data_IF_451221085693
#
_entry.id   IF_451221085693
#
_cell.length_a   1.000
_cell.length_b   1.000
_cell.length_c   1.000
_cell.angle_alpha   90.00
_cell.angle_beta   90.00
_cell.angle_gamma   90.00
#
_symmetry.space_group_name_H-M   'P 1'
#
loop_
_entity.id
_entity.type
_entity.pdbx_description
1 polymer ?
#
# COMPACT_ATOMS: atom_id res chain seq x y z
N UNK A 1 21.78 15.92 -11.51
CA UNK A 1 20.63 14.85 -11.69
C UNK A 1 20.54 13.69 -10.56
N UNK A 2 19.53 13.84 -9.90
CA UNK A 2 19.13 12.86 -9.08
C UNK A 2 18.67 11.96 -9.84
N UNK A 3 19.26 10.08 -9.29
CA UNK A 3 18.99 9.60 -10.43
C UNK A 3 17.69 9.38 -9.53
N UNK A 4 16.25 9.20 -10.65
CA UNK A 4 15.40 8.57 -10.40
C UNK A 4 15.23 7.05 -9.60
N UNK A 5 14.35 6.83 -8.30
CA UNK A 5 14.36 5.84 -7.86
C UNK A 5 13.75 4.37 -8.89
N UNK A 6 14.04 3.59 -9.62
CA UNK A 6 13.73 2.44 -10.28
C UNK A 6 12.33 1.96 -9.69
N UNK A 7 11.79 1.63 -10.51
CA UNK A 7 10.30 1.28 -9.92
C UNK A 7 9.88 0.18 -9.91
N UNK A 8 9.00 0.05 -8.92
CA UNK A 8 8.93 -0.96 -7.67
C UNK A 8 8.13 -2.12 -8.13
N UNK A 9 8.06 -3.33 -8.09
CA UNK A 9 7.28 -4.57 -7.90
C UNK A 9 6.89 -4.58 -6.67
N UNK A 10 5.77 -4.62 -5.73
CA UNK A 10 5.89 -4.44 -4.62
C UNK A 10 4.84 -5.64 -3.96
N UNK A 11 5.05 -6.93 -3.64
CA UNK A 11 4.26 -7.71 -3.39
C UNK A 11 3.26 -7.38 -2.06
N UNK A 12 2.13 -7.69 -2.39
CA UNK A 12 0.96 -7.19 -0.89
C UNK A 12 0.98 -8.81 0.51
N UNK A 13 1.06 -8.37 1.38
CA UNK A 13 0.37 -9.32 2.54
C UNK A 13 -0.19 -8.69 3.52
N UNK A 14 -1.86 -9.39 3.29
CA UNK A 14 -3.13 -8.60 3.75
C UNK A 14 -3.57 -9.75 5.33
N UNK A 15 -3.37 -9.11 6.30
CA UNK A 15 -3.59 -9.89 7.28
C UNK A 15 -5.10 -9.85 8.01
N UNK A 16 -5.37 -10.58 8.41
CA UNK A 16 -6.82 -10.93 9.23
C UNK A 16 -6.77 -12.25 9.54
N UNK A 17 -6.91 -12.10 10.90
CA UNK A 17 -6.94 -13.24 12.16
C UNK A 17 -5.48 -13.72 12.27
N UNK A 18 -4.41 -13.44 12.18
CA UNK A 18 -3.08 -13.88 11.88
C UNK A 18 -3.08 -14.42 10.90
N UNK A 19 -3.75 -14.74 9.50
CA UNK A 19 -3.14 -15.59 8.29
C UNK A 19 -2.92 -14.14 7.42
N UNK A 20 -2.10 -14.80 6.20
CA UNK A 20 -2.16 -14.37 4.65
C UNK A 20 -3.70 -14.49 4.11
N UNK A 21 -4.67 -13.54 3.82
CA UNK A 21 -5.79 -13.39 3.35
C UNK A 21 -6.11 -12.08 1.93
N UNK A 22 -6.91 -12.38 0.96
CA UNK A 22 -6.85 -11.60 -0.02
C UNK A 22 -8.53 -11.15 -0.08
N UNK A 23 -8.91 -10.31 0.13
CA UNK A 23 -10.28 -9.74 -0.13
C UNK A 23 -11.12 -9.29 -1.42
N UNK A 24 -12.16 -9.92 -2.18
CA UNK A 24 -12.36 -8.99 -3.11
C UNK A 24 -13.08 -7.33 -3.33
N UNK A 25 -12.64 -6.66 -3.76
CA UNK A 25 -13.08 -5.31 -3.65
C UNK A 25 -13.38 -4.05 -2.02
N UNK A 26 -12.25 -5.47 -1.31
CA UNK A 26 -12.48 -5.25 0.29
C UNK A 26 -13.84 -5.71 1.19
N UNK A 27 -14.64 -6.96 0.51
CA UNK A 27 -15.28 -7.27 0.82
C UNK A 27 -15.12 -8.72 1.74
N UNK A 28 -15.16 -8.08 2.94
CA UNK A 28 -14.74 -9.25 4.13
C UNK A 28 -15.60 -10.42 3.87
N UNK A 29 -16.77 -10.62 3.65
CA UNK A 29 -17.74 -11.89 2.96
C UNK A 29 -16.67 -12.69 2.03
N UNK A 30 -16.12 -11.84 1.30
CA UNK A 30 -15.32 -12.76 0.15
C UNK A 30 -13.46 -12.80 0.18
N UNK A 31 -13.74 -13.69 1.40
CA UNK A 31 -12.13 -13.44 1.83
C UNK A 31 -11.84 -15.31 0.97
N UNK A 32 -10.59 -15.22 0.63
CA UNK A 32 -9.78 -16.03 0.23
C UNK A 32 -8.53 -16.41 1.17
N UNK A 33 -8.48 -17.50 2.29
CA UNK A 33 -7.34 -17.71 2.84
C UNK A 33 -5.73 -18.04 2.11
N UNK A 34 -5.09 -17.69 1.89
CA UNK A 34 -3.81 -17.91 1.34
C UNK A 34 -2.37 -18.51 1.89
N UNK A 35 -2.43 -18.70 3.42
CA UNK A 35 -1.44 -18.92 4.02
C UNK A 35 -1.90 -19.05 5.23
N UNK A 36 -1.36 -19.55 6.42
CA UNK A 36 -1.71 -19.66 8.13
C UNK A 36 -0.31 -18.99 8.74
N UNK A 37 0.72 -18.69 8.10
CA UNK A 37 2.26 -18.03 8.11
C UNK A 37 2.40 -17.53 7.28
N UNK A 38 2.22 -16.30 8.49
CA UNK A 38 2.68 -14.54 7.11
C UNK A 38 4.25 -14.43 7.09
N UNK A 39 4.74 -14.90 8.31
CA UNK A 39 6.57 -14.74 8.01
C UNK A 39 7.38 -15.64 6.50
N UNK A 40 6.58 -16.74 6.71
CA UNK A 40 6.67 -17.93 5.56
C UNK A 40 6.35 -17.01 4.48
N UNK A 41 5.51 -16.51 4.23
CA UNK A 41 4.89 -15.87 2.77
C UNK A 41 5.83 -14.36 2.40
N UNK A 42 6.47 -13.91 3.60
CA UNK A 42 7.42 -12.56 3.31
C UNK A 42 8.54 -13.24 2.93
N UNK A 43 9.25 -14.60 3.33
CA UNK A 43 10.22 -15.20 2.84
C UNK A 43 10.16 -15.59 1.57
N UNK A 44 9.58 -15.78 1.48
CA UNK A 44 8.69 -16.45 -0.11
C UNK A 44 9.15 -15.09 -1.36
N UNK A 45 8.45 -14.20 -0.67
CA UNK A 45 8.49 -13.14 -1.61
C UNK A 45 9.62 -12.47 -1.92
N UNK A 46 10.34 -12.51 -0.53
CA UNK A 46 12.04 -11.66 -0.63
C UNK A 46 12.73 -12.56 -1.32
N UNK A 47 12.70 -14.27 -1.30
CA UNK A 47 13.39 -14.90 -1.98
C UNK A 47 13.30 -14.90 -3.78
N UNK A 48 12.27 -14.63 -4.25
CA UNK A 48 11.85 -13.79 -5.49
C UNK A 48 12.46 -12.76 -5.59
N UNK A 49 12.98 -11.93 -4.77
CA UNK A 49 13.61 -10.66 -5.27
C UNK A 49 12.59 -9.39 -5.09
N UNK A 50 11.75 -9.57 -4.28
CA UNK A 50 10.87 -8.57 -3.68
C UNK A 50 11.96 -7.26 -3.23
N UNK A 51 12.24 -5.88 -3.63
CA UNK A 51 12.24 -4.81 -3.06
C UNK A 51 12.25 -4.40 -1.57
N UNK A 52 10.49 -4.83 -1.59
CA UNK A 52 10.15 -4.35 -0.25
C UNK A 52 8.83 -4.99 -0.05
N UNK A 53 7.92 -5.13 1.09
CA UNK A 53 6.85 -5.35 1.68
C UNK A 53 5.61 -4.91 1.44
N UNK A 54 4.64 -5.01 1.32
CA UNK A 54 3.41 -3.91 1.83
C UNK A 54 2.30 -5.11 2.76
N UNK A 55 2.56 -4.25 3.69
CA UNK A 55 1.69 -5.47 4.85
C UNK A 55 0.36 -4.66 5.14
N UNK A 56 -0.81 -5.16 5.21
CA UNK A 56 -1.77 -4.42 5.68
C UNK A 56 -2.41 -5.81 6.63
N UNK A 57 -2.65 -4.36 7.71
CA UNK A 57 -4.16 -5.25 8.83
C UNK A 57 -4.99 -5.06 8.26
N UNK A 58 -5.73 -5.70 8.04
CA UNK A 58 -7.38 -5.39 7.67
C UNK A 58 -8.25 -5.51 8.80
N UNK A 59 -8.00 -6.45 9.85
CA UNK A 59 -8.50 -5.94 11.22
C UNK A 59 -8.48 -4.58 11.95
N UNK A 60 -7.24 -4.55 11.89
CA UNK A 60 -6.66 -2.89 12.67
C UNK A 60 -7.56 -1.96 10.96
N UNK A 61 -7.36 -2.24 10.09
CA UNK A 61 -7.99 -1.11 8.90
C UNK A 61 -10.02 -0.77 9.31
N UNK A 62 -10.24 -1.83 9.81
CA UNK A 62 -11.27 -2.15 10.44
C UNK A 62 -12.24 -1.16 11.68
N UNK A 63 -11.22 -1.68 12.84
CA UNK A 63 -11.40 -1.59 13.97
C UNK A 63 -10.07 -0.63 14.58
N UNK A 64 -9.60 0.03 14.26
CA UNK A 64 -7.95 0.66 14.89
C UNK A 64 -7.38 -0.13 15.59
N UNK A 65 -7.82 -1.19 15.99
CA UNK A 65 -6.76 -1.92 16.80
C UNK A 65 -5.51 -2.62 16.39
N UNK A 66 -4.58 -2.77 16.82
CA UNK A 66 -3.38 -3.79 16.00
C UNK A 66 -3.42 -5.06 15.96
N UNK A 67 -4.97 -5.75 15.50
CA UNK A 67 -5.19 -7.14 16.01
C UNK A 67 -3.80 -7.89 15.62
N UNK A 68 -3.31 -7.56 14.10
CA UNK A 68 -2.25 -8.62 13.58
C UNK A 68 -0.96 -8.39 14.47
N UNK A 69 -0.76 -7.52 15.13
CA UNK A 69 0.71 -7.24 15.57
C UNK A 69 1.95 -8.15 15.51
N UNK A 70 1.12 -9.85 16.65
CA UNK A 70 1.92 -10.44 16.38
C UNK A 70 2.73 -11.18 14.64
N UNK A 71 1.83 -10.98 14.01
CA UNK A 71 1.93 -11.18 12.85
C UNK A 71 2.49 -10.22 11.90
N UNK A 72 3.10 -9.46 11.94
CA UNK A 72 3.85 -8.25 11.76
C UNK A 72 4.96 -8.21 12.33
N UNK A 73 5.08 -8.16 13.49
CA UNK A 73 6.59 -8.46 14.14
C UNK A 73 6.98 -9.89 14.02
N UNK A 74 6.77 -11.27 13.51
CA UNK A 74 7.07 -11.78 12.97
C UNK A 74 7.52 -12.02 11.47
N UNK A 75 7.06 -10.98 10.33
CA UNK A 75 7.31 -10.69 9.38
C UNK A 75 8.39 -9.81 8.92
N UNK A 76 8.70 -8.92 10.28
CA UNK A 76 9.97 -7.96 10.25
C UNK A 76 10.63 -8.97 10.53
N UNK A 77 10.30 -9.30 11.48
CA UNK A 77 11.78 -10.28 12.25
C UNK A 77 12.19 -11.74 11.00
N UNK A 78 11.68 -11.93 10.47
CA UNK A 78 11.81 -13.01 9.10
C UNK A 78 12.66 -12.36 8.18
N UNK A 79 12.27 -11.20 7.13
CA UNK A 79 13.01 -10.32 6.40
C UNK A 79 14.27 -9.11 6.84
N UNK A 80 14.97 -8.77 5.61
CA UNK A 80 16.02 -8.44 5.58
C UNK A 80 15.44 -6.77 4.64
N UNK A 81 14.87 -7.31 4.01
CA UNK A 81 14.07 -6.16 3.37
C UNK A 81 12.68 -5.05 3.76
N UNK A 82 13.17 -4.31 3.49
CA UNK A 82 11.69 -3.19 3.80
C UNK A 82 10.16 -3.19 3.75
N UNK A 83 9.98 -3.18 4.62
CA UNK A 83 8.69 -3.35 4.64
C UNK A 83 7.63 -2.04 5.52
N UNK A 84 6.92 -1.49 4.46
CA UNK A 84 5.76 -0.62 4.90
C UNK A 84 4.31 -1.48 5.24
N UNK A 85 3.57 -0.76 6.43
CA UNK A 85 2.31 -0.90 7.34
C UNK A 85 1.43 -0.23 6.76
N UNK A 86 0.29 -0.60 6.16
CA UNK A 86 -0.98 -0.12 6.94
C UNK A 86 -2.19 -0.97 7.59
N UNK A 87 -3.06 -0.12 7.82
CA UNK A 87 -4.05 -0.39 8.69
C UNK A 87 -3.97 -0.11 9.80
N UNK A 88 -4.87 0.59 10.65
CA UNK A 88 -5.15 0.86 12.12
C UNK A 88 -4.35 1.94 12.93
N UNK A 89 -3.39 2.60 11.74
CA UNK A 89 -2.64 3.41 12.52
C UNK A 89 -3.41 4.89 12.52
N UNK A 90 -3.72 4.71 14.28
CA UNK A 90 -4.24 6.10 14.17
C UNK A 90 -3.57 7.26 15.74
N UNK A 91 -2.65 7.14 15.78
CA UNK A 91 -1.63 7.97 16.81
C UNK A 91 -0.37 7.78 16.19
N UNK A 92 0.52 8.64 17.13
CA UNK A 92 1.55 8.61 17.09
C UNK A 92 2.29 7.49 17.54
N UNK A 93 1.79 7.44 18.73
CA UNK A 93 2.33 6.18 19.43
C UNK A 93 2.60 5.16 18.99
N UNK A 94 1.01 4.41 18.14
CA UNK A 94 1.24 3.40 17.01
C UNK A 94 2.23 3.67 15.74
N UNK A 95 2.50 4.73 15.33
CA UNK A 95 3.37 5.17 14.26
C UNK A 95 5.19 4.79 15.25
N UNK A 96 4.95 5.54 16.19
CA UNK A 96 6.94 5.25 16.68
C UNK A 96 6.64 3.94 17.64
N UNK A 97 5.58 2.68 17.67
CA UNK A 97 6.12 1.37 17.98
C UNK A 97 6.56 0.27 16.77
N UNK A 98 5.70 1.22 15.93
CA UNK A 98 5.72 0.30 14.10
C UNK A 98 7.10 0.47 14.07
N UNK A 99 7.77 1.50 13.34
CA UNK A 99 9.24 2.01 13.56
C UNK A 99 9.95 1.69 14.29
N UNK A 100 10.13 1.71 15.45
CA UNK A 100 10.88 1.17 16.33
C UNK A 100 10.32 -0.62 16.48
N UNK A 101 10.30 -0.91 16.23
CA UNK A 101 9.91 -1.82 15.61
C UNK A 101 10.70 -2.81 14.65
N UNK A 102 11.10 -1.44 13.43
CA UNK A 102 11.88 -2.19 12.26
C UNK A 102 10.93 -2.43 11.23
N UNK A 103 9.59 -1.62 10.88
CA UNK A 103 8.54 -0.81 10.09
C UNK A 103 9.14 0.17 9.07
N UNK A 104 9.39 -0.07 7.74
CA UNK A 104 10.60 1.50 6.82
C UNK A 104 9.43 2.24 7.12
N UNK A 105 7.87 2.49 6.63
CA UNK A 105 6.73 3.27 6.76
C UNK A 105 5.96 2.95 6.78
N UNK A 106 4.75 3.69 7.63
CA UNK A 106 3.47 3.17 7.71
C UNK A 106 2.73 4.26 6.70
N UNK A 107 1.55 3.68 6.27
CA UNK A 107 0.09 4.20 5.78
C UNK A 107 -0.86 4.92 6.29
N UNK A 108 -0.91 6.20 6.49
CA UNK A 108 -2.16 6.92 7.12
C UNK A 108 -3.04 6.93 5.94
N UNK A 109 -4.27 6.14 5.98
CA UNK A 109 -5.72 6.43 5.19
C UNK A 109 -6.35 6.85 6.45
N UNK A 110 -7.64 6.52 6.43
CA UNK A 110 -8.84 6.86 7.43
C UNK A 110 -8.46 7.78 8.79
N UNK A 111 -7.47 7.78 9.03
CA UNK A 111 -6.99 8.89 10.43
C UNK A 111 -6.39 10.15 9.65
N UNK A 112 -5.60 9.81 8.31
CA UNK A 112 -4.94 11.23 8.02
C UNK A 112 -6.76 12.46 6.96
N UNK A 113 -7.73 11.01 7.17
CA UNK A 113 -9.02 12.03 6.73
C UNK A 113 -9.39 12.92 7.94
N UNK A 114 -9.83 11.70 9.28
CA UNK A 114 -10.76 12.01 10.25
C UNK A 114 -9.75 13.11 10.90
N UNK A 115 -8.21 12.94 11.14
CA UNK A 115 -7.49 13.45 11.97
C UNK A 115 -6.28 14.23 11.39
N UNK A 116 -6.42 15.22 10.56
CA UNK A 116 -5.31 15.91 9.37
C UNK A 116 -4.27 16.36 10.11
N UNK A 117 -4.75 16.82 11.36
CA UNK A 117 -3.37 17.47 12.57
C UNK A 117 -2.50 16.19 12.98
N UNK A 118 -2.91 15.19 13.38
CA UNK A 118 -2.42 14.03 13.68
C UNK A 118 -1.08 13.87 12.06
N UNK A 119 -2.04 13.61 10.57
CA UNK A 119 -1.01 13.11 10.15
C UNK A 119 -0.03 14.05 9.52
N UNK A 120 -0.13 15.22 9.95
CA UNK A 120 0.73 16.67 9.75
C UNK A 120 2.26 16.34 10.73
N UNK A 121 1.15 15.96 12.20
CA UNK A 121 2.06 15.76 13.34
C UNK A 121 2.93 14.43 12.78
N UNK A 122 2.71 13.70 12.34
CA UNK A 122 3.24 12.75 12.30
C UNK A 122 3.79 12.29 11.31
N UNK A 123 3.83 12.96 9.66
CA UNK A 123 5.29 13.46 8.94
C UNK A 123 6.09 14.65 9.75
N UNK A 124 6.01 15.57 10.65
CA UNK A 124 6.97 15.85 10.73
C UNK A 124 7.42 15.57 11.97
N UNK A 125 7.21 14.11 12.74
CA UNK A 125 7.67 13.70 13.76
C UNK A 125 8.85 12.41 13.39
N UNK A 126 8.02 12.09 12.37
CA UNK A 126 8.63 10.98 11.49
C UNK A 126 9.32 11.03 10.29
N UNK A 127 9.90 12.00 10.16
CA UNK A 127 10.65 12.17 8.63
C UNK A 127 10.90 11.03 7.76
N UNK A 128 10.97 10.87 6.14
CA UNK A 128 10.68 9.29 5.64
C UNK A 128 10.46 8.69 5.92
N UNK A 129 9.50 8.11 6.71
CA UNK A 129 8.57 7.52 7.40
C UNK A 129 7.14 6.96 7.42
N UNK A 130 6.91 8.23 6.82
CA UNK A 130 5.28 8.39 6.83
C UNK A 130 4.50 8.47 5.35
N UNK A 131 3.40 7.56 4.90
CA UNK A 131 3.12 7.46 3.51
C UNK A 131 1.39 7.67 4.20
N UNK A 132 1.07 7.93 2.53
CA UNK A 132 -0.58 8.00 2.40
C UNK A 132 -1.22 6.80 1.40
N UNK A 133 -2.40 6.45 2.25
CA UNK A 133 -3.17 5.35 1.21
C UNK A 133 -4.51 5.96 1.01
N UNK A 134 -4.03 6.09 -0.31
CA UNK A 134 -5.49 6.90 -1.67
C UNK A 134 -6.30 6.17 -1.94
N UNK A 135 -7.24 5.39 -0.90
CA UNK A 135 -8.16 4.55 -1.96
C UNK A 135 -9.46 5.41 -2.42
N UNK A 136 -9.47 5.21 -3.48
CA UNK A 136 -10.66 5.90 -4.02
C UNK A 136 -11.75 4.83 -4.49
N UNK A 137 -12.56 5.95 -4.66
CA UNK A 137 -14.46 5.42 -4.70
C UNK A 137 -15.11 6.88 -5.31
N UNK A 138 -15.14 6.43 -6.59
CA UNK A 138 -15.89 7.86 -7.12
C UNK A 138 -15.00 9.35 -7.59
N UNK A 139 -13.48 9.60 -7.37
CA UNK A 139 -12.92 10.89 -7.19
C UNK A 139 -13.02 10.92 -5.63
N UNK A 140 -13.28 9.91 -4.65
CA UNK A 140 -13.20 10.62 -3.10
C UNK A 140 -12.45 9.34 -2.59
N UNK A 141 -11.82 10.13 -1.03
CA UNK A 141 -11.18 9.29 -0.51
C UNK A 141 -12.50 8.14 0.24
N UNK A 142 -11.82 7.25 0.09
CA UNK A 142 -12.70 6.00 1.19
C UNK A 142 -12.22 5.61 2.45
N UNK A 143 -12.80 5.36 3.80
CA UNK A 143 -12.60 5.80 5.18
C UNK A 143 -12.81 4.18 5.49
N UNK A 144 -12.71 3.71 6.68
CA UNK A 144 -12.97 2.84 7.37
C UNK A 144 -12.95 1.39 6.97
N UNK A 145 -12.09 1.11 6.21
CA UNK A 145 -11.95 -0.45 5.35
C UNK A 145 -12.67 -0.25 4.54
N UNK A 146 -13.17 0.87 3.61
CA UNK A 146 -13.96 1.16 2.21
C UNK A 146 -15.09 1.29 2.80
N UNK A 147 -15.95 1.19 3.92
CA UNK A 147 -17.27 0.94 3.85
C UNK A 147 -17.72 2.29 4.07
N UNK A 148 -17.00 3.50 4.11
CA UNK A 148 -17.36 4.99 4.43
C UNK A 148 -16.58 5.96 3.11
N UNK A 149 -17.29 6.88 2.17
CA UNK A 149 -17.16 7.78 1.58
C UNK A 149 -16.63 9.01 2.51
N UNK A 150 -15.13 9.64 2.56
CA UNK A 150 -15.19 11.15 2.50
C UNK A 150 -15.35 12.10 1.53
N UNK A 151 -15.56 13.44 2.27
CA UNK A 151 -16.27 14.65 1.94
C UNK A 151 -14.80 14.97 0.85
N UNK A 152 -13.72 14.16 1.23
CA UNK A 152 -12.12 15.03 0.73
C UNK A 152 -12.43 14.31 -1.00
N UNK A 153 -11.86 14.80 -2.31
CA UNK A 153 -11.37 14.06 -3.26
C UNK A 153 -9.78 13.61 -3.13
N UNK A 154 -9.51 12.69 -3.90
CA UNK A 154 -7.92 12.08 -3.99
C UNK A 154 -7.28 13.06 -4.08
N UNK A 155 -7.66 14.16 -4.91
CA UNK A 155 -6.25 15.08 -5.34
C UNK A 155 -6.34 15.81 -3.95
N UNK A 156 -7.03 16.61 -3.22
CA UNK A 156 -7.03 17.13 -2.10
C UNK A 156 -6.25 16.75 -1.03
N UNK A 157 -6.50 15.18 -0.80
CA UNK A 157 -5.84 14.44 0.36
C UNK A 157 -4.48 14.05 0.05
N UNK A 158 -4.16 13.77 -1.36
CA UNK A 158 -2.79 13.70 -1.84
C UNK A 158 -2.03 14.62 -1.65
N UNK A 159 -2.37 16.43 -2.35
CA UNK A 159 -1.92 17.28 -2.34
C UNK A 159 -1.50 17.82 -0.44
N UNK A 160 -2.42 17.89 0.58
CA UNK A 160 -2.19 17.85 1.92
C UNK A 160 -1.42 16.86 2.54
N UNK A 161 -1.28 15.65 2.16
CA UNK A 161 -0.29 15.07 2.86
C UNK A 161 1.31 14.98 2.06
N UNK A 162 1.57 15.19 0.82
CA UNK A 162 2.39 15.62 0.00
C UNK A 162 3.50 17.08 0.81
N UNK A 163 2.25 17.99 1.22
CA UNK A 163 2.73 19.32 1.56
C UNK A 163 2.90 18.99 3.16
N UNK A 164 2.80 17.71 3.62
CA UNK A 164 2.77 17.65 5.07
C UNK A 164 3.93 16.92 5.09
N UNK A 165 4.72 16.16 4.35
CA UNK A 165 5.96 15.45 4.05
C UNK A 165 5.71 14.09 3.94
N UNK A 166 4.76 13.25 3.51
CA UNK A 166 4.51 11.87 3.46
C UNK A 166 5.35 11.89 2.11
N UNK A 167 5.92 10.32 2.50
CA UNK A 167 6.98 10.14 0.96
C UNK A 167 6.91 9.32 0.43
N UNK A 168 5.53 8.74 0.30
CA UNK A 168 4.92 7.89 -0.90
C UNK A 168 3.29 8.41 -0.28
N UNK A 169 2.47 8.01 -1.74
CA UNK A 169 1.15 7.61 -1.99
C UNK A 169 0.76 6.36 -2.58
N UNK A 170 0.32 5.73 -1.79
CA UNK A 170 -0.22 4.01 -2.59
C UNK A 170 -1.51 4.69 -3.06
N UNK A 171 -2.49 4.74 -4.34
CA UNK A 171 -3.24 4.86 -5.28
C UNK A 171 -3.87 3.53 -5.00
N UNK A 172 -5.19 3.34 -5.02
CA UNK A 172 -6.28 2.23 -5.08
C UNK A 172 -7.35 2.60 -5.03
N UNK A 173 -7.40 2.38 -6.45
CA UNK A 173 -9.19 2.25 -7.15
C UNK A 173 -9.97 1.04 -6.76
N UNK A 174 -10.83 1.41 -5.78
CA UNK A 174 -11.32 0.27 -4.87
C UNK A 174 -11.97 -0.73 -5.87
N UNK A 175 -12.80 -0.16 -6.73
CA UNK A 175 -13.65 -0.97 -7.97
C UNK A 175 -12.82 -2.13 -8.48
N UNK A 176 -11.57 -2.13 -8.66
CA UNK A 176 -10.46 -2.75 -9.40
C UNK A 176 -10.04 -3.53 -8.54
N UNK A 177 -9.41 -3.56 -7.27
CA UNK A 177 -9.37 -3.84 -6.06
C UNK A 177 -9.03 -5.42 -6.20
N UNK A 178 -8.69 -6.28 -6.72
CA UNK A 178 -8.88 -8.29 -6.15
C UNK A 178 -10.22 -8.31 -7.59
N UNK A 179 -9.86 -7.49 -8.43
CA UNK A 179 -10.61 -7.94 -9.95
C UNK A 179 -9.86 -9.28 -10.87
N UNK A 180 -8.40 -8.59 -11.31
CA UNK A 180 -7.20 -8.74 -11.96
C UNK A 180 -7.90 -8.79 -13.46
N UNK A 181 -8.69 -7.34 -13.33
CA UNK A 181 -9.25 -6.93 -14.79
C UNK A 181 -8.86 -5.72 -15.05
N UNK A 182 -7.39 -5.45 -14.14
CA UNK A 182 -6.71 -4.36 -14.96
C UNK A 182 -6.47 -3.30 -13.81
N UNK A 183 -4.68 -2.47 -13.24
CA UNK A 183 -5.06 -1.52 -12.83
C UNK A 183 -5.66 -0.13 -13.46
N UNK A 184 -5.94 1.03 -12.56
CA UNK A 184 -6.27 1.93 -12.98
C UNK A 184 -5.45 3.42 -13.72
N UNK A 185 -5.03 2.80 -14.77
CA UNK A 185 -3.69 3.88 -15.53
C UNK A 185 -4.12 4.63 -16.05
N UNK A 186 -5.34 4.98 -16.33
CA UNK A 186 -5.46 6.38 -16.59
C UNK A 186 -5.93 7.26 -15.36
N UNK A 187 -6.38 6.92 -14.02
CA UNK A 187 -6.87 7.32 -13.16
C UNK A 187 -5.45 7.77 -12.33
N UNK A 188 -4.59 6.93 -12.33
CA UNK A 188 -3.29 7.57 -11.98
C UNK A 188 -2.19 8.81 -12.88
N UNK A 189 -2.36 8.06 -13.55
CA UNK A 189 -1.98 9.24 -14.99
C UNK A 189 -2.56 10.49 -14.67
N UNK A 190 -3.22 10.67 -14.42
CA UNK A 190 -4.37 11.99 -13.70
C UNK A 190 -3.83 12.56 -12.94
N UNK A 191 -3.74 11.65 -11.70
CA UNK A 191 -3.54 12.14 -10.17
C UNK A 191 -2.21 12.63 -10.43
N UNK A 192 -0.85 12.31 -10.75
CA UNK A 192 0.18 12.72 -11.18
C UNK A 192 0.51 13.62 -11.93
N UNK A 193 -0.27 13.69 -12.77
CA UNK A 193 -0.18 15.47 -13.66
C UNK A 193 -1.01 16.27 -12.88
N UNK A 194 -1.81 15.97 -12.01
CA UNK A 194 -2.93 16.99 -11.30
C UNK A 194 -2.17 17.19 -9.86
N UNK A 195 -0.84 16.59 -9.56
CA UNK A 195 -0.11 16.78 -8.18
C UNK A 195 0.98 17.37 -8.66
N UNK A 196 1.57 17.32 -9.94
CA UNK A 196 3.06 18.36 -10.31
C UNK A 196 3.85 16.97 -9.87
N UNK A 197 5.33 17.98 -10.09
CA UNK A 197 6.39 17.15 -9.23
C UNK A 197 6.68 17.34 -7.92
N UNK A 198 6.89 16.04 -7.72
CA UNK A 198 6.58 16.18 -6.41
C UNK A 198 8.39 14.48 -6.11
N UNK A 199 9.29 15.05 -5.29
CA UNK A 199 9.96 13.85 -4.46
C UNK A 199 9.42 12.54 -3.94
N UNK A 200 7.93 12.56 -3.74
CA UNK A 200 7.32 11.74 -3.18
C UNK A 200 7.17 10.40 -3.78
N UNK A 201 7.34 8.77 -3.46
CA UNK A 201 7.08 7.55 -4.58
C UNK A 201 5.36 7.63 -4.66
N UNK A 202 4.89 7.61 -5.61
CA UNK A 202 3.31 7.21 -5.79
C UNK A 202 3.67 5.90 -6.60
N UNK A 203 2.66 5.40 -6.06
CA UNK A 203 2.31 3.69 -6.31
C UNK A 203 1.01 3.59 -6.29
N UNK A 204 0.78 2.76 -7.66
CA UNK A 204 -0.42 2.30 -8.01
C UNK A 204 -0.99 1.19 -7.73
N UNK A 205 -1.90 1.04 -7.09
CA UNK A 205 -2.55 -0.48 -6.32
C UNK A 205 -3.73 -1.01 -7.07
N UNK A 206 -3.94 -2.23 -6.62
CA UNK A 206 -5.14 -2.43 -7.11
C UNK A 206 -5.47 -3.46 -8.23
N UNK A 207 -6.38 -4.25 -8.62
CA UNK A 207 -6.49 -4.81 -10.05
C UNK A 207 -4.89 -5.65 -11.03
N UNK A 208 -4.08 -5.61 -10.53
CA UNK A 208 -3.01 -6.29 -11.40
C UNK A 208 -3.67 -7.46 -11.86
N UNK A 209 -3.81 -8.63 -12.96
CA UNK A 209 -3.77 -9.61 -13.36
C UNK A 209 -2.91 -10.02 -13.92
N UNK A 210 -2.18 -9.79 -14.98
CA UNK A 210 -0.94 -9.85 -16.14
C UNK A 210 0.14 -9.04 -15.71
N UNK A 211 1.41 -10.05 -16.43
CA UNK A 211 2.74 -9.17 -16.51
C UNK A 211 2.35 -7.99 -17.36
N UNK A 212 1.46 -8.01 -18.70
CA UNK A 212 1.30 -6.88 -19.26
C UNK A 212 0.54 -5.37 -18.65
N UNK A 213 0.18 -5.56 -17.27
CA UNK A 213 -0.75 -4.31 -16.60
C UNK A 213 0.64 -4.35 -15.58
N UNK A 214 1.74 -4.69 -14.91
CA UNK A 214 2.62 -4.68 -14.89
C UNK A 214 3.83 -3.71 -15.53
N UNK A 215 3.97 -3.84 -17.15
CA UNK A 215 4.94 -3.25 -17.79
C UNK A 215 4.18 -2.50 -18.55
N UNK A 216 3.09 -1.94 -18.36
CA UNK A 216 2.12 -0.67 -18.97
C UNK A 216 2.11 0.03 -17.98
N UNK A 217 2.26 -0.14 -16.49
CA UNK A 217 2.28 0.83 -15.44
C UNK A 217 3.43 1.35 -14.86
N UNK A 218 4.67 0.48 -15.73
CA UNK A 218 6.57 0.86 -15.41
C UNK A 218 6.52 1.93 -16.50
N UNK A 219 5.68 2.26 -17.61
CA UNK A 219 5.55 3.09 -18.33
C UNK A 219 4.95 4.54 -18.20
N UNK A 220 4.30 4.71 -17.00
CA UNK A 220 3.36 5.66 -16.76
C UNK A 220 4.67 6.71 -16.08
N UNK A 221 4.74 8.07 -16.45
CA UNK A 221 5.53 8.90 -16.37
C UNK A 221 5.28 9.28 -15.04
N UNK A 222 6.33 9.27 -14.10
CA UNK A 222 6.05 9.79 -12.67
C UNK A 222 5.70 8.71 -11.24
N UNK A 223 5.06 7.47 -12.16
CA UNK A 223 4.79 6.18 -11.31
C UNK A 223 6.24 5.83 -10.91
N UNK A 224 6.39 5.78 -9.51
CA UNK A 224 7.27 5.34 -8.85
C UNK A 224 7.04 3.15 -8.57
N UNK A 225 6.26 2.87 -8.76
CA UNK A 225 5.91 1.30 -8.36
C UNK A 225 4.38 0.81 -8.57
N UNK A 226 4.44 -0.32 -8.46
CA UNK A 226 3.36 -0.61 -8.12
C UNK A 226 2.43 -2.01 -7.17
N UNK A 227 1.60 -2.54 -6.27
CA UNK A 227 1.25 -3.15 -5.17
C UNK A 227 0.98 -3.78 -5.91
N UNK A 228 1.35 -5.35 -6.28
CA UNK A 228 0.65 -6.50 -6.20
C UNK A 228 0.52 -7.82 -5.50
N UNK A 229 -1.07 -7.99 -5.48
CA UNK A 229 -1.53 -8.62 -4.43
C UNK A 229 -1.92 -10.31 -4.93
N UNK A 230 -3.33 -10.15 -5.18
CA UNK A 230 -4.24 -11.30 -5.42
C UNK A 230 -3.22 -12.36 -7.01
N UNK A 231 -2.91 -11.48 -7.75
CA UNK A 231 -1.97 -12.03 -8.72
C UNK A 231 -0.67 -12.87 -8.67
N UNK A 232 -0.25 -12.65 -7.73
CA UNK A 232 0.61 -13.49 -7.56
C UNK A 232 0.68 -14.51 -6.82
N UNK A 233 -0.80 -14.23 -5.52
CA UNK A 233 -1.00 -15.67 -5.03
C UNK A 233 -1.29 -17.11 -5.80
N UNK A 234 -2.21 -16.19 -6.84
CA UNK A 234 -2.74 -16.76 -7.82
C UNK A 234 -1.53 -17.52 -9.26
N UNK A 235 -0.77 -17.07 -9.07
CA UNK A 235 0.44 -17.34 -9.83
C UNK A 235 0.08 -16.71 -11.56
N UNK A 236 -0.65 -15.71 -11.77
CA UNK A 236 -1.08 -15.49 -12.80
C UNK A 236 0.02 -14.28 -13.31
N UNK A 237 0.76 -13.94 -12.59
CA UNK A 237 1.75 -13.07 -12.29
C UNK A 237 3.37 -13.78 -11.19
N UNK A 238 4.22 -13.93 -12.03
CA UNK A 238 5.44 -14.62 -11.29
C UNK A 238 6.08 -13.33 -10.93
N UNK A 239 6.87 -13.03 -9.53
CA UNK A 239 7.31 -11.99 -8.76
C UNK A 239 8.59 -11.63 -9.76
N UNK A 240 9.33 -12.97 -10.02
CA UNK A 240 10.75 -12.71 -10.09
C UNK A 240 10.72 -11.91 -11.81
N UNK A 241 9.70 -12.22 -12.43
CA UNK A 241 9.88 -11.80 -13.70
C UNK A 241 9.40 -10.80 -13.96
N UNK A 242 8.06 -10.42 -12.93
CA UNK A 242 7.92 -8.60 -13.41
C UNK A 242 8.72 -7.78 -13.01
N UNK A 243 9.65 -8.25 -11.73
CA UNK A 243 10.82 -7.15 -11.53
C UNK A 243 11.63 -7.24 -12.54
N UNK A 244 12.04 -8.10 -13.18
CA UNK A 244 13.26 -8.38 -13.85
C UNK A 244 12.46 -7.74 -15.41
N UNK A 245 11.02 -7.45 -15.35
CA UNK A 245 10.64 -6.57 -16.92
C UNK A 245 10.59 -5.34 -16.93
N UNK A 246 11.25 -4.90 -15.60
CA UNK A 246 10.75 -3.20 -15.10
C UNK A 246 12.27 -2.50 -14.71
N UNK A 247 13.14 -3.39 -14.76
CA UNK A 247 14.52 -3.20 -13.96
C UNK A 247 15.38 -2.67 -14.89
#
# INVERSE_FOLDING_TARGET
MVKKPAFEVIPAIDLRGGKCVRLMQGDYARETVYGADPAEMALRWQSMGAPRLHVVDLDGARSGEQANADAVRAIVGAVDIPLELGGGIRNLETVERWLTAGVDRVYLGTAAVTDPHFASQACTQFPGHVAAGADARDGKIAVHGWEEESAETVREFCNRLLSDGAVAIAYTNIARDGTLAGPDIEGIAELIHALGPTDAQIILSGGVGTLEHVTKAAQVPGLGGIIVGRALYEGTVDLAEAIAAVG
#
